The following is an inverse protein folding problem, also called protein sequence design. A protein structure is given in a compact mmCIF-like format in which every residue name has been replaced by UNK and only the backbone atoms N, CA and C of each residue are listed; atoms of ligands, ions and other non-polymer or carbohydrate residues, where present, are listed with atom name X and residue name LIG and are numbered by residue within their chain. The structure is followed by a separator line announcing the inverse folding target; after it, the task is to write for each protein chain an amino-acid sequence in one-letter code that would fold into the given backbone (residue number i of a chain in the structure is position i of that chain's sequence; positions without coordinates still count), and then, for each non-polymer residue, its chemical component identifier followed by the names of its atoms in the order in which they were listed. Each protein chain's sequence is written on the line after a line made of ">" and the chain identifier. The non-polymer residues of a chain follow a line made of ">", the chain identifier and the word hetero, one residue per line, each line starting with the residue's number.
data_IF_736714789129
#
_entry.id   IF_736714789129
#
_cell.length_a   1.000
_cell.length_b   1.000
_cell.length_c   1.000
_cell.angle_alpha   90.00
_cell.angle_beta   90.00
_cell.angle_gamma   90.00
#
_symmetry.space_group_name_H-M   'P 1'
#
loop_
_entity.id
_entity.type
_entity.pdbx_description
1 polymer ?
#
# COMPACT_ATOMS: atom_id res chain seq x y z
N UNK A 1 10.12 4.78 12.15
CA UNK A 1 10.90 5.33 12.19
C UNK A 1 11.35 5.36 10.94
N UNK A 2 10.95 5.34 9.61
CA UNK A 2 11.07 5.14 8.05
C UNK A 2 12.42 4.80 7.45
N UNK A 3 13.73 5.28 7.66
CA UNK A 3 15.26 5.83 7.87
C UNK A 3 15.40 4.08 8.82
N UNK A 4 15.17 3.92 9.55
CA UNK A 4 15.06 3.06 10.25
C UNK A 4 14.95 1.57 9.90
N UNK A 5 14.09 1.45 9.25
CA UNK A 5 13.02 0.06 7.97
C UNK A 5 13.89 0.11 6.93
N UNK A 6 13.90 1.01 5.68
CA UNK A 6 14.34 1.06 4.55
C UNK A 6 15.89 1.90 4.31
N UNK A 7 16.33 1.94 5.45
CA UNK A 7 17.95 2.23 5.17
C UNK A 7 18.92 1.39 6.27
N UNK A 8 18.98 1.59 7.70
CA UNK A 8 19.52 1.04 8.67
C UNK A 8 19.60 -0.79 8.56
N UNK A 9 17.85 -0.96 8.34
CA UNK A 9 17.69 -2.92 7.87
C UNK A 9 17.74 -2.73 6.68
N UNK A 10 17.65 -2.30 5.75
CA UNK A 10 17.72 -2.81 4.41
C UNK A 10 18.77 -2.86 3.03
N UNK A 11 19.76 -1.69 3.76
CA UNK A 11 20.85 -1.65 3.00
C UNK A 11 22.23 -1.92 3.03
N UNK A 12 22.75 -2.80 2.36
CA UNK A 12 23.83 -3.86 2.09
C UNK A 12 24.41 -4.52 2.94
N UNK A 13 24.80 -3.45 4.47
CA UNK A 13 25.41 -3.48 5.77
C UNK A 13 24.55 -3.59 6.44
N UNK A 14 23.18 -3.74 6.35
CA UNK A 14 21.98 -3.73 7.86
C UNK A 14 22.04 -5.24 8.01
N UNK A 15 21.04 -5.31 9.01
CA UNK A 15 20.54 -7.00 9.37
C UNK A 15 20.01 -7.66 8.73
N UNK A 16 19.00 -6.88 7.44
CA UNK A 16 18.19 -7.51 6.41
C UNK A 16 18.22 -7.10 5.51
N UNK A 17 19.74 -6.84 4.58
CA UNK A 17 19.89 -6.39 3.69
C UNK A 17 19.00 -6.87 2.38
N UNK A 18 18.60 -5.75 1.43
CA UNK A 18 17.98 -6.67 0.12
C UNK A 18 18.68 -6.94 -0.67
N UNK A 19 18.66 -7.84 -1.56
CA UNK A 19 19.70 -8.33 -2.72
C UNK A 19 19.32 -7.70 -3.51
N UNK A 20 19.88 -5.92 -3.79
CA UNK A 20 19.68 -5.52 -5.01
C UNK A 20 19.73 -6.17 -6.47
N UNK A 21 20.64 -7.24 -6.25
CA UNK A 21 21.21 -7.69 -7.44
C UNK A 21 20.22 -8.54 -8.17
N UNK A 22 19.80 -9.70 -7.31
CA UNK A 22 18.75 -10.03 -7.66
C UNK A 22 17.46 -9.44 -8.16
N UNK A 23 16.80 -8.69 -6.67
CA UNK A 23 15.82 -7.76 -7.64
C UNK A 23 16.13 -6.72 -9.19
N UNK A 24 17.29 -6.17 -9.01
CA UNK A 24 17.55 -5.37 -10.44
C UNK A 24 17.35 -6.61 -11.74
N UNK A 25 17.83 -7.77 -11.69
CA UNK A 25 17.88 -8.86 -12.30
C UNK A 25 16.43 -9.46 -12.92
N UNK A 26 15.57 -9.32 -12.32
CA UNK A 26 14.23 -9.72 -12.16
C UNK A 26 13.03 -9.37 -13.10
N UNK A 27 12.68 -10.02 -13.88
CA UNK A 27 12.13 -9.07 -14.78
C UNK A 27 10.75 -9.01 -14.77
N UNK A 28 10.30 -8.79 -13.39
CA UNK A 28 9.18 -8.58 -13.23
C UNK A 28 8.99 -7.43 -12.50
N UNK A 29 8.06 -6.40 -13.23
CA UNK A 29 8.02 -5.06 -12.78
C UNK A 29 7.32 -4.73 -10.99
N UNK A 30 7.62 -3.27 -10.56
CA UNK A 30 7.33 -3.14 -9.58
C UNK A 30 7.10 -1.87 -9.59
N UNK A 31 5.98 -1.86 -9.01
CA UNK A 31 5.52 -0.11 -9.08
C UNK A 31 5.02 0.05 -7.29
N UNK A 32 5.70 1.11 -6.96
CA UNK A 32 5.32 1.77 -5.90
C UNK A 32 4.05 3.05 -5.70
N UNK A 33 3.25 3.17 -4.85
CA UNK A 33 2.15 4.42 -5.08
C UNK A 33 2.62 5.14 -3.62
N UNK A 34 2.39 6.90 -4.39
CA UNK A 34 2.83 7.72 -3.43
C UNK A 34 1.94 8.82 -3.42
N UNK A 35 1.56 10.16 -2.49
CA UNK A 35 0.37 10.73 -2.83
C UNK A 35 1.27 11.97 -2.52
N UNK A 36 1.28 12.90 -4.10
CA UNK A 36 2.09 13.98 -4.48
C UNK A 36 1.38 14.97 -3.03
N UNK A 37 2.37 15.52 -2.14
CA UNK A 37 1.48 16.39 -0.63
C UNK A 37 1.30 17.62 -1.44
N UNK A 38 1.91 18.49 -2.42
CA UNK A 38 1.55 19.57 -2.99
C UNK A 38 0.36 19.83 -3.84
N UNK A 39 0.03 19.15 -4.66
CA UNK A 39 -0.98 18.58 -5.43
C UNK A 39 -2.30 17.55 -5.54
N UNK A 40 -1.90 16.65 -4.67
CA UNK A 40 -3.02 15.48 -4.18
C UNK A 40 -2.57 14.51 -4.94
N UNK A 41 -1.96 14.59 -6.20
CA UNK A 41 -2.21 13.39 -7.30
C UNK A 41 -1.38 12.29 -6.59
N UNK A 42 -1.84 11.80 -7.35
CA UNK A 42 -1.35 10.02 -7.52
C UNK A 42 -0.13 9.51 -7.96
N UNK A 43 1.07 9.41 -7.28
CA UNK A 43 2.51 9.00 -8.05
C UNK A 43 2.52 7.50 -8.40
N UNK A 44 2.93 6.81 -9.40
CA UNK A 44 3.17 5.95 -9.25
C UNK A 44 5.19 5.72 -9.64
N UNK A 45 5.68 5.05 -8.74
CA UNK A 45 7.26 4.64 -9.27
C UNK A 45 7.47 3.58 -9.77
N UNK A 46 8.23 3.56 -10.47
CA UNK A 46 8.31 1.99 -10.58
C UNK A 46 9.76 1.81 -10.22
N UNK A 47 10.26 0.58 -10.99
CA UNK A 47 11.45 -0.29 -10.52
C UNK A 47 12.43 0.44 -10.75
N UNK A 48 12.68 1.03 -11.46
CA UNK A 48 13.91 2.02 -11.91
C UNK A 48 14.22 3.13 -11.15
N UNK A 49 13.08 3.42 -10.42
CA UNK A 49 13.44 4.67 -9.36
C UNK A 49 13.97 4.00 -7.94
N UNK A 50 14.38 2.69 -7.99
CA UNK A 50 14.76 2.05 -6.62
C UNK A 50 16.49 1.78 -7.01
N UNK A 51 17.54 2.28 -5.99
CA UNK A 51 18.61 2.18 -6.29
C UNK A 51 19.48 1.26 -5.67
N UNK A 52 20.79 0.99 -6.12
CA UNK A 52 21.46 0.46 -4.46
C UNK A 52 21.37 1.49 -3.32
N UNK A 53 20.90 0.68 -2.48
CA UNK A 53 20.86 1.61 -0.99
C UNK A 53 20.04 2.73 -1.08
N UNK A 54 19.09 2.65 -2.03
CA UNK A 54 18.23 4.00 -1.92
C UNK A 54 16.55 3.21 -2.47
N UNK A 55 15.98 3.08 -1.22
CA UNK A 55 14.54 2.74 -0.59
C UNK A 55 13.31 4.14 -0.70
N UNK A 56 13.84 5.57 -1.46
CA UNK A 56 13.01 6.46 -0.66
C UNK A 56 11.89 6.41 -1.58
N UNK A 57 11.43 5.68 -2.64
CA UNK A 57 10.20 5.81 -3.07
C UNK A 57 9.22 4.84 -1.96
N UNK A 58 9.73 3.35 -1.10
CA UNK A 58 9.30 2.88 -0.33
C UNK A 58 8.90 4.10 1.10
N UNK A 59 9.93 4.87 1.55
CA UNK A 59 9.85 5.64 2.65
C UNK A 59 8.86 6.73 2.24
N UNK A 60 8.55 7.08 1.13
CA UNK A 60 7.86 8.29 0.20
C UNK A 60 6.17 7.39 0.73
N UNK A 61 6.37 6.14 0.17
CA UNK A 61 4.91 5.06 -0.02
C UNK A 61 4.50 4.81 1.58
N UNK A 62 5.47 5.14 2.74
CA UNK A 62 5.34 4.69 4.17
C UNK A 62 4.92 5.94 4.91
N UNK A 63 4.99 7.16 3.92
CA UNK A 63 4.97 8.70 5.03
C UNK A 63 3.53 8.97 5.32
N UNK A 64 3.03 7.89 6.83
CA UNK A 64 1.83 8.48 7.11
C UNK A 64 1.25 9.57 7.45
N UNK A 65 0.49 10.45 6.86
CA UNK A 65 0.03 12.07 7.35
C UNK A 65 -0.20 12.25 8.81
N UNK A 66 0.14 13.40 9.29
CA UNK A 66 0.29 13.57 10.70
C UNK A 66 1.40 13.01 11.62
N UNK A 67 1.82 11.72 10.92
CA UNK A 67 2.65 10.72 12.20
C UNK A 67 4.05 10.69 11.75
N UNK A 68 4.44 11.10 10.43
CA UNK A 68 6.04 11.71 9.53
C UNK A 68 5.33 12.59 8.93
N UNK A 69 6.33 13.86 8.65
CA UNK A 69 6.56 14.51 7.43
C UNK A 69 6.34 13.96 6.38
N UNK A 70 6.13 14.66 5.27
CA UNK A 70 6.30 14.00 3.98
C UNK A 70 7.95 13.84 3.30
N UNK A 71 7.76 12.21 2.72
CA UNK A 71 9.17 12.51 2.57
C UNK A 71 9.46 12.91 0.76
N UNK A 72 10.78 13.89 0.95
CA UNK A 72 10.82 14.56 -0.48
C UNK A 72 12.01 13.69 -1.00
N UNK A 73 11.27 13.57 -2.54
CA UNK A 73 12.25 12.83 -3.85
C UNK A 73 12.38 13.72 -4.87
N UNK A 74 13.49 14.40 -5.36
CA UNK A 74 14.15 15.02 -5.97
C UNK A 74 13.13 16.45 -6.20
N UNK A 75 13.24 17.09 -4.74
CA UNK A 75 12.46 18.20 -4.50
C UNK A 75 10.88 18.35 -4.20
N UNK A 76 10.24 17.15 -4.36
CA UNK A 76 8.81 17.08 -4.35
C UNK A 76 8.23 16.14 -2.86
N UNK A 77 7.33 16.87 -2.34
CA UNK A 77 7.05 15.76 -0.93
C UNK A 77 6.12 15.01 -1.15
N UNK A 78 5.92 13.94 -0.58
CA UNK A 78 5.26 12.88 -0.96
C UNK A 78 4.35 12.29 0.48
N UNK A 79 3.44 11.83 0.51
CA UNK A 79 2.84 10.98 1.38
C UNK A 79 2.56 9.67 0.95
N UNK A 80 2.37 8.94 2.20
CA UNK A 80 1.57 7.52 1.73
C UNK A 80 0.71 7.44 1.04
N UNK A 81 0.29 6.47 -0.70
CA UNK A 81 0.16 6.28 -1.50
C UNK A 81 -1.65 5.93 -0.61
N UNK A 82 -1.80 5.35 0.52
CA UNK A 82 -3.17 4.97 0.28
C UNK A 82 -3.89 6.07 0.79
N UNK A 83 -3.18 7.60 0.97
CA UNK A 83 -4.46 8.09 1.10
C UNK A 83 -4.97 8.91 -0.82
N UNK A 84 -4.52 8.57 -1.69
CA UNK A 84 -4.63 8.70 -2.81
C UNK A 84 -4.93 7.79 -3.82
N UNK A 85 -4.36 6.29 -3.89
CA UNK A 85 -4.61 5.19 -4.78
C UNK A 85 -4.57 4.19 -3.57
N UNK A 86 -5.37 3.69 -2.94
CA UNK A 86 -5.28 2.96 -1.63
C UNK A 86 -5.80 1.45 -1.73
N UNK A 87 -5.74 0.99 -3.26
CA UNK A 87 -5.57 -0.39 -3.33
C UNK A 87 -5.83 -0.14 -5.42
N UNK A 88 -4.71 -0.42 -6.06
CA UNK A 88 -4.51 0.33 -7.10
C UNK A 88 -4.91 -0.75 -8.26
N UNK A 89 -6.17 -1.11 -8.07
CA UNK A 89 -6.57 -2.39 -8.96
C UNK A 89 -7.07 -1.85 -10.16
N UNK A 90 -7.77 -0.39 -10.33
CA UNK A 90 -7.64 0.07 -11.70
C UNK A 90 -6.24 0.43 -12.35
N UNK A 91 -5.20 0.62 -11.53
CA UNK A 91 -3.93 0.78 -12.15
C UNK A 91 -3.33 -0.53 -12.89
N UNK A 92 -3.53 -1.47 -12.14
CA UNK A 92 -3.30 -2.60 -12.61
C UNK A 92 -3.98 -3.70 -14.08
N UNK A 93 -5.33 -3.06 -13.98
CA UNK A 93 -5.99 -3.22 -15.33
C UNK A 93 -5.48 -2.14 -16.14
N UNK A 94 -5.71 -1.19 -15.95
CA UNK A 94 -5.29 0.19 -17.40
C UNK A 94 -3.69 -0.06 -17.41
N UNK A 95 -2.63 -1.18 -17.07
CA UNK A 95 -1.70 -1.76 -17.01
C UNK A 95 -1.66 -2.94 -17.92
N UNK A 96 -3.03 -3.84 -18.41
CA UNK A 96 -3.14 -4.86 -19.31
C UNK A 96 -3.19 -6.26 -18.82
N UNK A 97 -2.68 -6.03 -16.86
CA UNK A 97 -3.32 -7.29 -16.46
C UNK A 97 -4.20 -8.09 -16.62
N UNK A 98 -4.61 -9.24 -16.69
CA UNK A 98 -5.56 -10.02 -16.89
C UNK A 98 -5.60 -11.22 -15.85
N UNK A 99 -5.13 -10.95 -14.86
CA UNK A 99 -4.73 -11.75 -13.67
C UNK A 99 -3.85 -11.47 -12.44
N UNK A 100 -5.06 -10.69 -11.80
CA UNK A 100 -4.79 -9.41 -10.76
C UNK A 100 -5.43 -10.36 -9.00
N UNK A 101 -4.09 -10.49 -8.27
CA UNK A 101 -4.15 -10.62 -6.76
C UNK A 101 -4.57 -9.60 -6.01
N UNK A 102 -5.51 -9.42 -5.29
CA UNK A 102 -5.80 -8.33 -4.50
C UNK A 102 -5.48 -8.88 -3.33
N UNK A 103 -4.82 -8.36 -2.56
CA UNK A 103 -4.08 -9.02 -1.02
C UNK A 103 -4.61 -7.77 -0.05
N UNK A 104 -5.65 -8.02 0.69
CA UNK A 104 -6.56 -7.10 1.68
C UNK A 104 -6.26 -7.41 3.30
N UNK A 105 -5.45 -6.13 4.07
CA UNK A 105 -5.40 -6.26 5.37
C UNK A 105 -6.59 -6.06 6.72
N UNK A 106 -7.59 -6.51 5.29
CA UNK A 106 -9.20 -5.58 6.52
C UNK A 106 -9.93 -7.02 5.80
N UNK A 107 -11.33 -7.57 6.42
CA UNK A 107 -12.33 -8.33 5.91
C UNK A 107 -12.74 -7.50 4.44
N UNK A 108 -12.95 -8.37 3.32
CA UNK A 108 -13.65 -8.03 1.91
C UNK A 108 -14.76 -7.11 2.34
N UNK A 109 -15.44 -7.46 2.88
CA UNK A 109 -17.05 -6.57 3.62
C UNK A 109 -16.84 -5.54 4.12
N UNK A 110 -15.64 -5.33 5.17
CA UNK A 110 -15.28 -3.57 5.55
C UNK A 110 -15.52 -2.67 4.74
N UNK A 111 -16.38 -1.97 4.97
CA UNK A 111 -16.44 -0.65 4.84
C UNK A 111 -16.29 0.92 5.35
N UNK A 112 -15.04 1.43 5.02
CA UNK A 112 -14.52 2.51 5.46
C UNK A 112 -15.88 3.61 5.54
N UNK A 113 -15.17 4.40 7.02
CA UNK A 113 -16.02 5.65 7.19
C UNK A 113 -14.86 6.80 7.31
N UNK A 114 -15.18 7.85 6.90
CA UNK A 114 -14.47 9.44 6.83
C UNK A 114 -14.24 10.08 7.85
N UNK A 115 -15.16 9.44 9.27
CA UNK A 115 -15.24 10.01 10.68
C UNK A 115 -13.68 9.95 11.02
N UNK A 116 -12.38 8.75 10.89
CA UNK A 116 -11.09 8.72 11.30
C UNK A 116 -10.34 9.60 10.67
N UNK A 117 -10.27 10.04 9.73
CA UNK A 117 -9.86 11.00 8.74
C UNK A 117 -10.10 12.42 9.03
N UNK A 118 -11.20 12.79 9.78
CA UNK A 118 -11.52 13.80 9.66
C UNK A 118 -10.65 15.04 10.26
N UNK A 119 -9.81 14.27 11.67
CA UNK A 119 -9.40 15.12 12.66
C UNK A 119 -7.78 15.12 11.89
N UNK A 120 -7.18 14.25 11.74
CA UNK A 120 -6.11 14.27 10.84
C UNK A 120 -6.03 14.95 9.42
N UNK A 121 -7.11 14.71 8.51
CA UNK A 121 -6.98 15.78 7.42
C UNK A 121 -6.78 17.09 7.93
N UNK A 122 -7.77 17.53 8.82
CA UNK A 122 -8.06 19.10 9.75
C UNK A 122 -6.26 19.69 10.37
N UNK A 123 -5.30 19.14 10.58
CA UNK A 123 -3.78 19.06 11.07
C UNK A 123 -3.53 19.71 9.67
N UNK A 124 -3.52 18.65 8.63
CA UNK A 124 -2.80 18.17 7.46
C UNK A 124 -2.79 20.00 6.86
N UNK A 125 -4.40 20.11 6.39
CA UNK A 125 -5.43 21.31 5.81
C UNK A 125 -4.05 22.58 5.69
N UNK A 126 -3.50 23.18 6.96
CA UNK A 126 -2.55 23.83 7.21
C UNK A 126 -1.67 24.12 5.91
N UNK A 127 -0.38 23.01 5.95
CA UNK A 127 0.02 22.81 5.01
C UNK A 127 -0.01 22.31 4.02
N UNK A 128 -0.50 21.28 4.19
CA UNK A 128 -0.73 20.52 2.53
C UNK A 128 -2.37 19.97 2.25
N UNK A 129 -3.12 21.84 2.13
CA UNK A 129 -4.18 21.35 1.47
C UNK A 129 -5.09 20.05 1.03
N UNK A 130 -4.58 19.88 -0.42
CA UNK A 130 -4.35 18.82 -1.57
C UNK A 130 -4.72 17.64 -0.86
N UNK A 131 -3.15 17.34 -0.18
CA UNK A 131 -3.36 15.94 0.31
C UNK A 131 -4.21 15.64 1.81
N UNK A 132 -4.55 16.95 1.98
CA UNK A 132 -5.33 16.59 3.34
C UNK A 132 -6.82 16.25 2.92
N UNK A 133 -7.19 16.74 1.18
CA UNK A 133 -8.64 16.61 0.83
C UNK A 133 -8.72 15.09 0.54
N UNK A 134 -7.45 15.02 -0.37
CA UNK A 134 -7.30 13.47 -0.50
C UNK A 134 -7.46 12.45 0.74
N UNK A 135 -6.94 12.90 2.46
CA UNK A 135 -7.24 11.83 3.23
C UNK A 135 -8.39 11.86 3.66
N UNK A 136 -9.39 12.56 3.50
CA UNK A 136 -10.64 13.61 3.83
C UNK A 136 -11.26 12.24 2.94
N UNK A 137 -11.17 12.01 1.72
CA UNK A 137 -12.06 11.56 0.86
C UNK A 137 -11.73 9.91 0.48
N UNK A 138 -10.55 9.27 1.22
CA UNK A 138 -9.98 8.15 0.87
C UNK A 138 -10.46 6.87 1.19
N UNK A 139 -11.63 7.25 2.21
CA UNK A 139 -12.49 6.19 2.75
C UNK A 139 -13.60 6.21 1.57
N UNK A 140 -13.87 6.87 0.44
CA UNK A 140 -14.72 6.56 -0.46
C UNK A 140 -14.17 5.74 -1.35
N UNK A 141 -12.89 6.43 -1.65
CA UNK A 141 -11.86 5.90 -2.86
C UNK A 141 -11.52 4.48 -2.58
N UNK A 142 -11.25 3.64 -1.79
CA UNK A 142 -11.06 2.70 -0.60
C UNK A 142 -12.73 1.62 -1.08
N UNK A 143 -13.21 2.48 -0.59
CA UNK A 143 -14.61 1.33 -0.89
C UNK A 143 -14.96 1.29 -2.45
N UNK A 144 -14.94 2.09 -3.23
CA UNK A 144 -14.83 2.21 -4.65
C UNK A 144 -14.04 0.87 -5.56
N UNK A 145 -12.73 1.04 -4.80
CA UNK A 145 -11.86 -0.11 -5.43
C UNK A 145 -12.18 -1.47 -4.45
N UNK A 146 -12.25 -1.75 -3.68
CA UNK A 146 -13.01 -2.93 -3.27
C UNK A 146 -14.09 -2.86 -4.20
N UNK A 147 -15.23 -1.97 -4.28
CA UNK A 147 -16.27 -3.00 -4.97
C UNK A 147 -15.87 -3.06 -6.77
N UNK A 148 -15.18 -2.46 -7.13
CA UNK A 148 -14.38 -2.72 -8.42
C UNK A 148 -13.54 -4.20 -8.60
N UNK A 149 -12.75 -4.27 -7.42
CA UNK A 149 -12.06 -5.54 -7.30
C UNK A 149 -13.28 -6.75 -6.97
N UNK A 150 -14.39 -6.42 -6.59
CA UNK A 150 -15.47 -7.48 -6.18
C UNK A 150 -16.23 -7.86 -7.60
N UNK A 151 -16.30 -6.66 -8.58
CA UNK A 151 -17.17 -6.87 -9.67
C UNK A 151 -15.75 -7.83 -10.85
N UNK A 152 -14.54 -7.54 -10.48
CA UNK A 152 -13.95 -8.12 -11.52
C UNK A 152 -13.19 -9.64 -10.82
N UNK A 153 -14.11 -9.59 -9.56
CA UNK A 153 -13.40 -11.36 -9.06
C UNK A 153 -14.48 -12.26 -9.66
N UNK A 154 -16.29 -11.71 -9.45
CA UNK A 154 -17.07 -12.16 -10.39
C UNK A 154 -16.51 -12.63 -11.96
N UNK A 155 -16.28 -11.57 -12.80
CA UNK A 155 -15.87 -12.09 -13.71
C UNK A 155 -14.39 -13.09 -13.59
N UNK A 156 -13.77 -13.20 -12.90
CA UNK A 156 -12.78 -14.38 -12.71
C UNK A 156 -10.95 -13.65 -13.28
N UNK A 157 -11.40 -12.35 -12.93
CA UNK A 157 -10.15 -11.86 -13.01
C UNK A 157 -8.97 -11.35 -12.31
N UNK A 158 -9.89 -11.24 -11.00
CA UNK A 158 -9.55 -10.73 -10.00
C UNK A 158 -9.78 -11.88 -8.93
N UNK A 159 -8.81 -12.05 -7.92
CA UNK A 159 -8.52 -13.20 -6.80
C UNK A 159 -8.33 -12.02 -5.93
N UNK A 160 -9.55 -11.57 -4.84
CA UNK A 160 -8.91 -11.35 -3.81
C UNK A 160 -8.71 -12.03 -1.98
N UNK A 161 -7.58 -12.03 -1.44
CA UNK A 161 -6.83 -12.54 -0.36
C UNK A 161 -7.45 -11.78 0.69
N UNK A 162 -8.47 -11.95 1.56
CA UNK A 162 -8.41 -11.17 2.68
C UNK A 162 -8.68 -12.09 4.10
N UNK A 163 -8.30 -11.59 5.19
CA UNK A 163 -8.39 -11.81 5.97
C UNK A 163 -10.37 -12.03 6.73
N UNK A 164 -10.86 -13.22 7.59
CA UNK A 164 -12.03 -13.33 7.90
C UNK A 164 -12.44 -12.16 8.65
N UNK A 165 -10.96 -11.88 9.76
CA UNK A 165 -11.60 -11.00 11.06
C UNK A 165 -9.69 -10.17 11.13
N UNK A 166 -9.87 -9.12 11.92
CA UNK A 166 -8.80 -8.46 12.13
C UNK A 166 -8.17 -9.12 13.78
N UNK A 167 -8.94 -10.50 14.36
CA UNK A 167 -8.27 -11.03 15.11
C UNK A 167 -7.98 -10.28 16.17
N UNK A 168 -8.39 -8.90 16.71
CA UNK A 168 -8.03 -8.28 17.54
C UNK A 168 -7.45 -7.31 17.15
N UNK A 169 -6.64 -7.11 15.96
CA UNK A 169 -5.49 -6.17 16.12
C UNK A 169 -6.07 -4.84 15.16
N UNK A 170 -5.46 -4.16 15.70
CA UNK A 170 -5.30 -2.85 15.14
C UNK A 170 -4.33 -1.70 14.35
N UNK A 171 -3.65 -0.86 14.06
CA UNK A 171 -3.23 -0.47 13.00
C UNK A 171 -1.38 0.15 14.45
N UNK A 172 -1.45 -0.04 15.56
CA UNK A 172 -1.05 0.12 16.55
C UNK A 172 -0.77 -1.58 17.49
N UNK A 173 -1.20 -2.68 17.18
CA UNK A 173 -1.11 -3.64 18.48
C UNK A 173 -0.23 -4.59 18.11
N UNK A 174 0.58 -4.66 19.59
CA UNK A 174 1.53 -5.29 19.52
C UNK A 174 1.34 -7.01 19.87
N UNK A 175 -0.14 -7.24 19.53
CA UNK A 175 -0.77 -8.57 20.29
C UNK A 175 0.15 -9.68 19.40
N UNK A 176 0.99 -10.52 20.03
CA UNK A 176 1.79 -11.86 19.23
C UNK A 176 0.54 -12.36 18.64
N UNK A 177 -0.36 -13.12 19.77
CA UNK A 177 -0.80 -14.03 18.99
C UNK A 177 -1.90 -12.91 17.73
N UNK A 178 -2.58 -12.07 17.75
CA UNK A 178 -3.62 -11.52 16.92
C UNK A 178 -2.23 -11.35 15.67
N UNK A 179 -1.57 -11.39 15.70
CA UNK A 179 -0.37 -11.41 14.41
C UNK A 179 -0.21 -12.58 13.70
N UNK A 180 -0.05 -13.52 14.92
CA UNK A 180 0.37 -15.08 14.40
C UNK A 180 -0.91 -15.78 13.34
N UNK A 181 -2.04 -15.26 13.88
CA UNK A 181 -3.52 -15.50 13.65
C UNK A 181 -3.52 -14.92 12.38
N UNK A 182 -3.60 -13.92 11.81
CA UNK A 182 -3.31 -13.06 10.81
C UNK A 182 -2.64 -13.64 9.37
N UNK A 183 -1.22 -14.32 10.19
CA UNK A 183 -0.02 -14.50 9.15
C UNK A 183 -0.44 -15.93 8.64
N UNK A 184 -0.75 -16.69 9.68
CA UNK A 184 -1.50 -17.96 8.95
C UNK A 184 -2.55 -18.11 8.20
N UNK A 185 -3.92 -17.17 8.80
CA UNK A 185 -5.03 -16.60 7.52
C UNK A 185 -4.56 -16.49 6.57
N UNK A 186 -2.98 -15.60 6.30
CA UNK A 186 -2.47 -15.32 4.78
C UNK A 186 -1.98 -16.50 3.71
N UNK A 187 -1.20 -17.19 5.18
CA UNK A 187 -0.69 -18.37 4.45
C UNK A 187 -1.49 -19.24 3.75
N UNK A 188 -3.07 -19.76 4.24
CA UNK A 188 -3.78 -20.72 3.93
C UNK A 188 -4.36 -19.86 2.70
N UNK A 189 -4.82 -18.47 3.14
CA UNK A 189 -5.55 -17.73 2.08
C UNK A 189 -4.83 -17.30 0.42
N UNK A 190 -3.69 -17.80 0.61
CA UNK A 190 -2.43 -17.57 -0.55
C UNK A 190 -2.51 -19.22 -1.61
N UNK A 191 -3.41 -20.26 -0.58
CA UNK A 191 -3.69 -21.92 -1.32
C UNK A 191 -3.96 -21.57 -2.72
N UNK A 192 -4.65 -20.51 -2.85
CA UNK A 192 -5.88 -20.21 -3.99
C UNK A 192 -4.89 -19.54 -5.13
N UNK A 193 -3.96 -19.08 -4.90
CA UNK A 193 -3.29 -18.81 -6.12
C UNK A 193 -3.00 -19.52 -7.47
N UNK A 194 -1.91 -20.42 -7.19
CA UNK A 194 -1.90 -21.48 -8.05
C UNK A 194 -3.24 -21.93 -9.13
N UNK A 195 -4.08 -21.91 -8.26
CA UNK A 195 -5.39 -22.43 -9.04
C UNK A 195 -5.70 -20.83 -9.91
N UNK A 196 -5.95 -20.15 -9.08
CA UNK A 196 -6.24 -18.62 -10.02
C UNK A 196 -5.48 -18.61 -11.13
N UNK A 197 -4.16 -18.38 -11.45
CA UNK A 197 -2.77 -18.44 -12.19
C UNK A 197 -3.24 -18.97 -13.23
N UNK A 198 -3.77 -20.30 -13.04
CA UNK A 198 -4.10 -21.76 -14.34
C UNK A 198 -5.09 -21.53 -15.04
N UNK A 199 -6.42 -20.89 -14.17
CA UNK A 199 -7.28 -20.83 -14.87
C UNK A 199 -7.74 -19.74 -15.82
#
# INVERSE_FOLDING_TARGET
>A
NLDYVYSTLSNHDGENPVDYAAFEANPTDFTVVACNAENGSTKYFSKSDVGYDNFDILKASSAVPVACEPYEIDGVPYYDGGIADPIPVQKAIDDGYDRIVVILTRPKDTVREQKRDIGPARILKRSHPEAAEKLLNRYQKYNDEVALAKEYEQDGRVLILAPESLYGLNTLSKSFEGLERMYRAGYAAAEAIPAFLKS
#
